data_IF_518116668041
#
_entry.id   IF_518116668041
#
_cell.length_a   1.000
_cell.length_b   1.000
_cell.length_c   1.000
_cell.angle_alpha   90.00
_cell.angle_beta   90.00
_cell.angle_gamma   90.00
#
_symmetry.space_group_name_H-M   'P 1'
#
loop_
_entity.id
_entity.type
_entity.pdbx_description
1 polymer ?
#
# COMPACT_ATOMS: atom_id res chain seq x y z
N UNK A 1 -7.21 16.20 -10.68
CA UNK A 1 -7.44 14.88 -10.76
C UNK A 1 -8.09 13.91 -9.49
N UNK A 2 -8.83 13.88 -9.06
CA UNK A 2 -9.84 13.64 -7.49
C UNK A 2 -9.65 12.05 -8.03
N UNK A 3 -10.26 11.95 -8.82
CA UNK A 3 -11.39 10.72 -9.30
C UNK A 3 -10.24 9.47 -9.61
N UNK A 4 -8.96 9.81 -10.26
CA UNK A 4 -7.95 9.14 -10.23
C UNK A 4 -7.39 8.63 -9.45
N UNK A 5 -6.99 9.47 -8.28
CA UNK A 5 -6.18 9.27 -7.02
C UNK A 5 -7.22 8.11 -6.04
N UNK A 6 -8.93 8.39 -6.00
CA UNK A 6 -9.45 7.33 -5.31
C UNK A 6 -9.64 6.09 -5.96
N UNK A 7 -9.57 6.57 -7.47
CA UNK A 7 -8.88 4.96 -8.40
C UNK A 7 -8.09 4.11 -7.85
N UNK A 8 -6.86 4.73 -7.36
CA UNK A 8 -5.78 3.87 -7.11
C UNK A 8 -5.72 3.77 -5.55
N UNK A 9 -6.31 4.42 -4.28
CA UNK A 9 -7.07 4.09 -3.06
C UNK A 9 -7.27 2.80 -2.99
N UNK A 10 -8.18 2.06 -4.19
CA UNK A 10 -9.13 1.20 -4.07
C UNK A 10 -8.30 -0.02 -4.82
N UNK A 11 -7.36 -0.12 -5.42
CA UNK A 11 -6.51 -1.05 -6.34
C UNK A 11 -6.24 -2.19 -5.48
N UNK A 12 -6.49 -2.74 -5.50
CA UNK A 12 -5.95 -4.38 -4.92
C UNK A 12 -4.48 -4.58 -5.21
N UNK A 13 -3.71 -5.17 -4.07
CA UNK A 13 -2.59 -5.71 -4.30
C UNK A 13 -2.01 -6.98 -3.24
N UNK A 14 -1.40 -7.66 -4.08
CA UNK A 14 -0.64 -8.99 -3.33
C UNK A 14 0.08 -8.68 -2.44
N UNK A 15 0.00 -8.55 -1.38
CA UNK A 15 0.86 -8.47 0.00
C UNK A 15 2.13 -9.24 0.31
N UNK A 16 1.22 -10.79 0.18
CA UNK A 16 2.40 -12.20 0.47
C UNK A 16 3.90 -11.76 0.31
N UNK A 17 4.25 -11.22 -0.56
CA UNK A 17 5.70 -10.55 -1.00
C UNK A 17 6.27 -9.78 0.29
N UNK A 18 5.25 -8.77 0.55
CA UNK A 18 5.95 -7.84 1.80
C UNK A 18 4.91 -7.84 2.94
N UNK A 19 4.15 -8.63 3.52
CA UNK A 19 3.14 -9.12 4.83
C UNK A 19 4.07 -9.44 5.67
N UNK A 20 4.46 -9.18 7.10
CA UNK A 20 4.89 -9.89 8.42
C UNK A 20 3.73 -11.00 8.47
N UNK A 21 4.49 -12.15 9.25
CA UNK A 21 3.98 -13.15 8.96
C UNK A 21 2.49 -13.05 10.08
N UNK A 22 2.26 -12.35 10.95
CA UNK A 22 1.16 -11.89 11.56
C UNK A 22 -0.27 -11.71 11.02
N UNK A 23 0.29 -11.05 9.87
CA UNK A 23 -1.09 -10.88 8.54
C UNK A 23 -1.50 -11.83 8.02
N UNK A 24 -2.77 -12.25 8.19
CA UNK A 24 -3.91 -13.21 7.88
C UNK A 24 -3.90 -13.28 6.41
N UNK A 25 -4.22 -11.81 5.74
CA UNK A 25 -4.85 -11.16 4.22
C UNK A 25 -3.75 -11.49 3.51
N UNK A 26 -4.44 -11.69 2.13
CA UNK A 26 -3.25 -12.06 1.21
C UNK A 26 -3.23 -10.93 -0.11
N UNK A 27 -4.21 -9.88 0.48
CA UNK A 27 -4.58 -9.05 -0.65
C UNK A 27 -5.12 -8.18 -0.13
N UNK A 28 -4.74 -6.85 -0.19
CA UNK A 28 -5.30 -5.32 0.23
C UNK A 28 -5.98 -4.44 -0.59
N UNK A 29 -6.06 -3.83 -0.77
CA UNK A 29 -6.16 -1.92 -1.17
C UNK A 29 -5.06 -1.31 -0.77
N UNK A 30 -4.69 -0.64 -1.90
CA UNK A 30 -3.40 0.70 -1.21
C UNK A 30 -4.01 1.43 0.19
N UNK A 31 -5.16 1.91 -0.15
CA UNK A 31 -5.78 2.46 1.31
C UNK A 31 -5.36 1.74 2.91
N UNK A 32 -5.32 0.48 2.66
CA UNK A 32 -5.03 -0.54 3.55
C UNK A 32 -3.38 -0.32 3.72
N UNK A 33 -2.92 -0.52 2.53
CA UNK A 33 -1.38 -0.79 2.76
C UNK A 33 -0.76 0.13 3.06
N UNK A 34 -1.57 1.79 3.21
CA UNK A 34 -0.67 2.97 4.12
C UNK A 34 -1.31 3.11 5.45
N UNK A 35 -2.34 2.26 5.81
CA UNK A 35 -2.43 1.56 7.29
C UNK A 35 -1.62 0.87 7.81
N UNK A 36 -1.39 0.34 7.40
CA UNK A 36 -0.25 -0.95 7.88
C UNK A 36 1.20 -0.17 8.06
N UNK A 37 1.48 0.72 7.11
CA UNK A 37 2.77 1.42 6.88
C UNK A 37 2.65 2.33 8.68
N UNK A 38 1.55 2.78 8.80
CA UNK A 38 1.82 3.58 10.21
C UNK A 38 1.91 2.33 11.45
N UNK A 39 1.75 1.25 11.25
CA UNK A 39 1.43 0.12 12.23
C UNK A 39 3.16 -1.17 12.22
N UNK A 40 3.72 -0.95 10.96
CA UNK A 40 4.36 -1.52 10.90
C UNK A 40 4.48 -3.00 10.45
N UNK A 41 3.52 -2.95 9.79
CA UNK A 41 2.66 -4.02 9.01
C UNK A 41 3.73 -5.11 8.10
N UNK A 42 4.28 -4.12 6.93
CA UNK A 42 5.00 -4.55 6.57
C UNK A 42 7.00 -4.74 6.22
N UNK A 43 7.35 -5.15 5.62
CA UNK A 43 8.59 -5.49 5.37
C UNK A 43 9.00 -4.66 4.18
N UNK A 44 9.07 -3.51 4.59
CA UNK A 44 9.68 -2.49 3.83
C UNK A 44 10.62 -2.30 2.75
N UNK A 45 11.70 -3.29 2.65
CA UNK A 45 12.83 -3.46 1.92
C UNK A 45 11.88 -4.88 0.85
N UNK A 46 10.75 -4.87 0.70
CA UNK A 46 10.13 -6.29 -0.33
C UNK A 46 9.39 -5.52 -0.62
N UNK A 47 8.77 -4.19 -0.50
CA UNK A 47 7.65 -3.82 -1.14
C UNK A 47 8.00 -3.41 -2.51
N UNK A 48 7.07 -3.89 -3.50
CA UNK A 48 7.64 -3.72 -5.17
C UNK A 48 7.32 -2.21 -5.50
N UNK A 49 8.10 -1.95 -6.23
CA UNK A 49 8.46 -0.39 -6.33
C UNK A 49 7.19 0.31 -6.95
N UNK A 50 6.40 -0.55 -8.00
CA UNK A 50 5.25 0.02 -8.55
C UNK A 50 3.94 -0.12 -7.68
N UNK A 51 4.08 -0.79 -6.25
CA UNK A 51 3.01 -1.03 -5.03
C UNK A 51 3.65 0.84 -4.45
N UNK A 52 4.86 0.81 -4.07
CA UNK A 52 5.28 2.19 -3.44
C UNK A 52 5.30 3.28 -5.01
N UNK A 53 5.18 3.29 -5.80
CA UNK A 53 4.57 4.69 -6.67
C UNK A 53 3.49 5.04 -6.34
N UNK A 54 2.21 3.85 -6.48
CA UNK A 54 0.65 3.81 -5.88
C UNK A 54 0.45 4.46 -5.37
N UNK A 55 1.18 3.71 -3.80
CA UNK A 55 0.89 4.56 -2.48
C UNK A 55 1.45 6.08 -2.73
N UNK A 56 2.25 6.65 -3.49
CA UNK A 56 3.05 7.88 -3.33
C UNK A 56 2.00 9.03 -4.09
N UNK A 57 1.77 8.21 -5.31
CA UNK A 57 0.60 8.93 -6.03
C UNK A 57 -0.82 8.97 -5.15
N UNK A 58 -1.28 7.71 -5.18
CA UNK A 58 -2.67 7.81 -3.73
C UNK A 58 -2.30 8.62 -2.70
N UNK A 59 -1.23 8.99 -1.72
CA UNK A 59 -1.09 9.75 -0.87
C UNK A 59 0.09 10.74 -0.99
N UNK A 60 -0.10 11.72 -1.56
CA UNK A 60 1.48 12.17 -1.62
C UNK A 60 1.47 13.29 -0.62
N UNK A 61 0.44 13.86 0.14
CA UNK A 61 0.64 14.17 1.62
C UNK A 61 1.23 13.52 2.49
N UNK A 62 1.67 12.27 2.81
CA UNK A 62 2.43 11.43 3.82
C UNK A 62 4.17 11.06 3.18
N UNK A 63 4.02 11.72 1.79
CA UNK A 63 5.14 11.27 1.27
C UNK A 63 6.24 12.55 0.68
N UNK A 64 5.43 13.56 0.78
CA UNK A 64 6.13 15.16 0.87
C UNK A 64 6.79 15.46 1.73
#
# INVERSE_FOLDING_TARGET
MLTARLGLRKKIVDIRPFKRAHIDHDQLEIGAIMFGFRHNSWHVDKIPPEVMRDLKEAYPEYFS
#
